data_IF_182711738077
#
_entry.id   IF_182711738077
#
_cell.length_a   1.000
_cell.length_b   1.000
_cell.length_c   1.000
_cell.angle_alpha   90.00
_cell.angle_beta   90.00
_cell.angle_gamma   90.00
#
_symmetry.space_group_name_H-M   'P 1'
#
loop_
_entity.id
_entity.type
_entity.pdbx_description
1 polymer ?
#
# COMPACT_ATOMS: atom_id res chain seq x y z
N UNK A 1 57.96 -55.40 -28.81
CA UNK A 1 58.21 -56.02 -27.02
C UNK A 1 57.90 -55.11 -26.01
N UNK A 2 56.47 -56.18 -25.71
CA UNK A 2 56.98 -55.48 -23.74
C UNK A 2 55.94 -54.80 -23.23
N UNK A 3 55.02 -54.50 -22.91
CA UNK A 3 54.15 -55.25 -21.94
C UNK A 3 53.52 -54.27 -21.40
N UNK A 4 52.19 -55.25 -21.28
CA UNK A 4 50.71 -54.75 -20.06
C UNK A 4 50.83 -54.78 -18.94
N UNK A 5 50.37 -53.63 -18.05
CA UNK A 5 49.82 -53.72 -17.63
C UNK A 5 48.50 -53.43 -16.88
N UNK A 6 47.56 -54.24 -16.25
CA UNK A 6 46.50 -53.94 -15.68
C UNK A 6 46.32 -53.03 -14.33
N UNK A 7 45.86 -52.15 -14.59
CA UNK A 7 45.17 -51.71 -12.80
C UNK A 7 44.11 -51.51 -13.07
N UNK A 8 43.74 -52.46 -12.31
CA UNK A 8 42.17 -52.76 -12.11
C UNK A 8 41.64 -51.65 -10.97
N UNK A 9 41.33 -50.62 -10.73
CA UNK A 9 40.63 -49.68 -9.99
C UNK A 9 39.02 -50.09 -9.94
N UNK A 10 38.81 -50.44 -8.77
CA UNK A 10 37.13 -50.77 -7.78
C UNK A 10 36.98 -49.20 -7.87
N UNK A 11 36.31 -49.22 -8.27
CA UNK A 11 35.17 -47.69 -8.27
C UNK A 11 34.19 -47.87 -7.05
N UNK A 12 34.71 -47.28 -6.31
CA UNK A 12 33.23 -47.22 -5.07
C UNK A 12 32.17 -46.53 -5.46
N UNK A 13 30.78 -46.95 -5.56
CA UNK A 13 29.64 -46.02 -5.83
C UNK A 13 29.14 -45.73 -4.71
N UNK A 14 29.90 -44.59 -3.91
CA UNK A 14 29.21 -43.81 -2.65
C UNK A 14 28.06 -43.37 -3.47
N UNK A 15 26.73 -43.80 -3.39
CA UNK A 15 25.22 -43.12 -3.51
C UNK A 15 24.90 -41.96 -3.09
N UNK A 16 25.54 -40.44 -3.56
CA UNK A 16 25.06 -39.28 -3.20
C UNK A 16 23.38 -39.48 -3.55
N UNK A 17 22.51 -39.45 -2.67
CA UNK A 17 21.23 -38.96 -2.16
C UNK A 17 20.87 -37.50 -2.88
N UNK A 18 20.99 -36.97 -3.67
CA UNK A 18 20.57 -35.42 -4.13
C UNK A 18 19.14 -35.29 -3.22
N UNK A 19 19.08 -34.75 -1.94
CA UNK A 19 17.82 -34.67 -0.97
C UNK A 19 17.00 -33.68 -2.30
N UNK A 20 16.16 -33.57 -2.94
CA UNK A 20 15.41 -32.36 -3.71
C UNK A 20 14.64 -31.76 -2.36
N UNK A 21 15.32 -31.02 -1.70
CA UNK A 21 15.23 -29.95 -0.54
C UNK A 21 13.42 -29.42 -1.42
N UNK A 22 12.63 -29.58 -1.34
CA UNK A 22 11.12 -28.72 -2.02
C UNK A 22 11.62 -27.24 -1.18
N UNK A 23 11.83 -27.03 -1.21
CA UNK A 23 12.25 -25.35 -0.87
C UNK A 23 10.31 -25.06 -0.35
N UNK A 24 10.31 -24.31 0.66
CA UNK A 24 8.45 -24.29 0.96
C UNK A 24 8.57 -22.84 0.17
N UNK A 25 7.69 -23.09 -1.13
CA UNK A 25 6.94 -21.84 -1.41
C UNK A 25 6.96 -21.15 -1.11
N UNK A 26 7.17 -19.76 -1.11
CA UNK A 26 6.61 -18.98 -0.32
C UNK A 26 5.25 -18.58 -0.71
N UNK A 27 4.29 -18.92 0.02
CA UNK A 27 3.16 -18.59 -0.47
C UNK A 27 2.23 -17.78 0.45
N UNK A 28 1.71 -17.05 0.01
CA UNK A 28 0.78 -16.42 0.41
C UNK A 28 1.08 -14.86 0.87
N UNK A 29 1.29 -14.39 -0.34
CA UNK A 29 1.26 -12.74 0.65
C UNK A 29 -0.01 -12.40 1.12
N UNK A 30 0.49 -12.93 2.56
CA UNK A 30 -0.30 -12.11 3.67
C UNK A 30 -0.18 -10.67 3.48
N UNK A 31 -0.42 -10.02 3.07
CA UNK A 31 -0.67 -8.02 2.97
C UNK A 31 -0.72 -7.96 4.50
N UNK A 32 0.56 -7.60 4.60
CA UNK A 32 1.10 -7.11 6.07
C UNK A 32 0.15 -5.65 6.30
N UNK A 33 -0.76 -6.09 7.77
CA UNK A 33 -1.54 -5.37 7.54
C UNK A 33 -0.53 -3.82 8.54
N UNK A 34 -0.84 -2.31 8.04
CA UNK A 34 -0.80 -1.64 8.68
C UNK A 34 -0.78 -1.78 10.06
N UNK A 35 0.03 -1.31 11.11
CA UNK A 35 0.13 -1.42 12.60
C UNK A 35 -1.26 -0.12 13.12
N UNK A 36 -1.95 -0.41 13.78
CA UNK A 36 -2.95 1.21 14.47
C UNK A 36 -2.17 1.79 14.70
N UNK A 37 -2.58 3.33 15.14
CA UNK A 37 -1.90 4.40 15.43
C UNK A 37 -2.47 5.20 16.36
N UNK A 38 -1.63 5.01 17.46
CA UNK A 38 -2.72 5.77 19.04
C UNK A 38 -1.85 7.14 19.05
N UNK A 39 -2.70 8.17 19.83
CA UNK A 39 -1.44 9.34 19.84
C UNK A 39 -1.29 8.88 21.95
N UNK A 40 -0.52 9.06 22.17
CA UNK A 40 -0.18 8.95 23.57
C UNK A 40 0.93 10.46 24.05
N UNK A 41 0.45 11.10 24.40
CA UNK A 41 0.96 12.52 24.96
C UNK A 41 1.44 13.21 23.50
N UNK A 42 2.24 14.00 23.30
CA UNK A 42 2.42 14.72 22.02
C UNK A 42 3.14 13.58 21.07
N UNK A 43 3.09 12.46 21.05
CA UNK A 43 3.69 11.47 19.87
C UNK A 43 2.54 10.81 19.65
N UNK A 44 2.53 10.52 18.32
CA UNK A 44 2.23 9.32 17.08
C UNK A 44 2.73 7.95 17.70
N UNK A 45 2.40 6.95 17.93
CA UNK A 45 2.58 5.50 17.97
C UNK A 45 2.26 4.29 17.78
N UNK A 46 2.79 3.71 17.00
CA UNK A 46 2.20 2.23 16.67
C UNK A 46 1.60 1.59 18.13
N UNK A 47 0.87 0.38 17.84
CA UNK A 47 0.51 -0.62 19.18
C UNK A 47 1.50 -1.22 19.51
N UNK A 48 2.92 -0.96 19.00
CA UNK A 48 4.39 -1.76 19.60
C UNK A 48 4.68 -1.15 20.94
N UNK A 49 4.28 0.03 20.54
CA UNK A 49 5.09 1.51 21.32
C UNK A 49 6.06 1.92 21.26
N UNK A 50 6.56 1.80 19.76
CA UNK A 50 7.15 2.55 18.79
C UNK A 50 6.67 4.13 18.51
N UNK A 51 7.42 5.52 18.42
CA UNK A 51 7.03 6.58 17.76
C UNK A 51 7.18 6.43 16.27
N UNK A 52 5.82 6.90 15.68
CA UNK A 52 6.26 7.56 14.39
C UNK A 52 5.65 8.25 14.06
N UNK A 53 7.19 8.76 12.53
CA UNK A 53 6.61 9.71 12.07
C UNK A 53 6.58 9.67 10.53
N UNK A 54 5.75 10.05 10.29
CA UNK A 54 4.84 9.40 8.66
C UNK A 54 5.15 10.83 7.66
N UNK A 55 5.70 10.37 6.66
CA UNK A 55 6.16 11.71 5.37
C UNK A 55 4.81 10.73 4.36
N UNK A 56 4.55 12.27 3.40
CA UNK A 56 3.64 11.92 2.53
C UNK A 56 2.89 12.91 2.09
N UNK A 57 2.29 12.24 0.86
CA UNK A 57 1.57 13.59 0.08
C UNK A 57 0.47 14.19 0.05
N UNK A 58 0.15 15.14 0.08
CA UNK A 58 -1.36 15.20 -0.12
C UNK A 58 -1.35 15.42 -1.56
N UNK A 59 -2.93 14.91 -1.92
CA UNK A 59 -3.29 15.33 -3.06
C UNK A 59 -4.07 16.54 -3.62
N UNK A 60 -4.34 17.78 -4.22
CA UNK A 60 -4.97 18.93 -4.17
C UNK A 60 -6.84 18.26 -4.63
N UNK A 61 -7.50 19.05 -4.54
CA UNK A 61 -9.19 19.08 -4.75
C UNK A 61 -9.50 17.99 -6.12
N UNK A 62 -9.75 16.43 -5.47
CA UNK A 62 -10.29 15.96 -6.38
C UNK A 62 -10.81 16.65 -7.66
N UNK A 63 -12.02 17.36 -7.07
CA UNK A 63 -12.57 18.04 -8.72
C UNK A 63 -11.47 19.38 -9.64
N UNK A 64 -10.34 19.93 -9.17
CA UNK A 64 -9.69 20.55 -9.84
C UNK A 64 -8.23 19.82 -10.40
N UNK A 65 -8.23 18.60 -9.66
CA UNK A 65 -6.83 17.44 -10.37
C UNK A 65 -6.91 15.92 -10.07
N UNK A 66 -8.37 15.84 -10.81
CA UNK A 66 -8.98 14.27 -11.01
C UNK A 66 -7.84 13.09 -11.89
N UNK A 67 -6.76 13.61 -12.68
CA UNK A 67 -5.89 13.08 -12.75
C UNK A 67 -5.03 12.70 -12.26
N UNK A 68 -4.83 13.03 -11.38
CA UNK A 68 -3.74 12.45 -10.46
C UNK A 68 -4.57 11.15 -8.85
N UNK A 69 -5.91 11.13 -9.23
CA UNK A 69 -6.50 10.16 -8.59
C UNK A 69 -6.96 9.04 -9.34
N UNK A 70 -5.76 8.12 -9.12
CA UNK A 70 -5.20 6.65 -9.54
C UNK A 70 -4.48 5.68 -9.51
N UNK A 71 -4.44 4.78 -9.29
CA UNK A 71 -3.47 3.76 -8.91
C UNK A 71 -1.71 4.12 -9.06
N UNK A 72 -1.50 4.37 -10.36
CA UNK A 72 -1.02 4.94 -10.89
C UNK A 72 0.09 5.80 -9.88
N UNK A 73 -0.60 6.79 -9.78
CA UNK A 73 -0.03 8.08 -8.94
C UNK A 73 0.53 7.33 -7.70
N UNK A 74 -0.29 6.89 -6.97
CA UNK A 74 -0.05 6.15 -5.32
C UNK A 74 0.93 5.19 -5.74
N UNK A 75 1.34 4.10 -6.88
CA UNK A 75 2.20 3.57 -6.56
C UNK A 75 3.52 4.07 -6.76
N UNK A 76 3.52 5.52 -7.75
CA UNK A 76 4.17 6.22 -8.18
C UNK A 76 5.10 6.78 -6.65
N UNK A 77 4.51 7.67 -6.06
CA UNK A 77 4.51 8.19 -4.52
C UNK A 77 4.72 7.24 -3.52
N UNK A 78 4.70 6.14 -3.52
CA UNK A 78 5.25 5.07 -2.95
C UNK A 78 6.56 4.10 -3.17
N UNK A 79 6.55 3.99 -4.44
CA UNK A 79 7.25 3.76 -4.57
C UNK A 79 8.81 4.43 -5.21
N UNK A 80 8.83 5.62 -5.63
CA UNK A 80 9.77 6.24 -6.10
C UNK A 80 9.88 7.29 -5.06
N UNK A 81 9.13 7.88 -4.24
CA UNK A 81 9.08 9.15 -2.94
C UNK A 81 9.12 8.37 -1.49
N UNK A 82 8.70 7.37 -1.77
CA UNK A 82 8.97 6.81 -0.18
C UNK A 82 7.54 7.12 0.66
N UNK A 83 6.70 7.68 -0.13
CA UNK A 83 5.54 7.86 0.53
C UNK A 83 4.92 7.31 1.88
N UNK A 84 4.61 7.14 2.83
CA UNK A 84 3.88 6.13 3.84
C UNK A 84 3.04 6.67 4.61
N UNK A 85 2.06 7.91 3.54
CA UNK A 85 0.77 8.35 4.48
C UNK A 85 0.38 9.45 3.02
N UNK A 86 -1.07 9.00 2.14
CA UNK A 86 -1.23 10.06 1.43
C UNK A 86 -2.65 10.56 1.67
N UNK A 87 -2.71 11.92 1.61
CA UNK A 87 -4.19 12.95 2.11
C UNK A 87 -5.04 12.72 0.76
N UNK A 88 -5.93 12.14 0.99
CA UNK A 88 -7.49 12.11 -0.77
C UNK A 88 -8.14 12.77 -0.13
N UNK A 89 -8.08 14.47 -0.97
CA UNK A 89 -8.74 15.63 -0.35
C UNK A 89 -10.26 15.40 -1.27
N UNK A 90 -10.82 15.56 -0.78
CA UNK A 90 -12.69 15.24 -1.43
C UNK A 90 -12.93 17.12 -1.20
N UNK A 91 -13.03 17.92 -2.38
CA UNK A 91 -13.50 19.30 -2.20
C UNK A 91 -15.21 19.47 -2.10
N UNK A 92 -15.94 19.70 -1.15
CA UNK A 92 -17.29 19.78 -1.08
C UNK A 92 -18.32 20.39 -1.66
N UNK A 93 -17.57 21.39 -2.02
CA UNK A 93 -17.83 22.90 -2.49
C UNK A 93 -17.24 23.50 -3.01
N UNK A 94 -17.60 24.94 -4.03
CA UNK A 94 -16.76 25.52 -4.71
C UNK A 94 -16.66 25.11 -6.36
N UNK A 95 -17.10 24.23 -6.67
CA UNK A 95 -17.04 24.24 -8.34
C UNK A 95 -18.48 23.49 -8.72
N UNK A 96 -18.25 23.02 -9.66
CA UNK A 96 -19.52 22.34 -10.09
C UNK A 96 -19.03 20.62 -10.52
N UNK A 97 -17.73 20.36 -10.25
CA UNK A 97 -17.79 19.48 -10.39
C UNK A 97 -17.09 18.69 -8.57
N UNK A 98 -17.22 19.34 -7.94
CA UNK A 98 -17.08 19.26 -6.23
C UNK A 98 -18.51 18.37 -5.81
N UNK A 99 -18.27 17.91 -4.79
CA UNK A 99 -18.94 16.43 -4.43
C UNK A 99 -20.37 16.29 -4.09
N UNK A 100 -21.15 18.38 -3.63
CA UNK A 100 -22.34 18.56 -3.67
C UNK A 100 -23.25 18.10 -4.68
N UNK A 101 -22.61 18.55 -5.94
CA UNK A 101 -22.49 18.12 -7.33
C UNK A 101 -22.94 17.38 -8.12
N UNK A 102 -21.67 16.47 -8.06
CA UNK A 102 -21.03 15.30 -8.44
C UNK A 102 -20.57 14.42 -7.32
N UNK A 103 -21.75 13.56 -6.13
CA UNK A 103 -21.32 12.91 -5.25
C UNK A 103 -20.39 11.77 -5.49
N UNK A 104 -20.97 10.88 -6.75
CA UNK A 104 -20.59 9.74 -7.43
C UNK A 104 -18.59 10.19 -7.70
N UNK A 105 -18.79 11.00 -8.55
CA UNK A 105 -17.19 11.44 -8.99
C UNK A 105 -16.33 11.73 -7.79
N UNK A 106 -16.93 12.51 -6.80
CA UNK A 106 -15.97 12.50 -5.62
C UNK A 106 -15.57 11.43 -4.47
N UNK A 107 -16.75 10.12 -4.66
CA UNK A 107 -16.40 9.37 -4.21
C UNK A 107 -15.31 8.27 -5.05
N UNK A 108 -15.77 8.06 -6.35
CA UNK A 108 -15.12 7.49 -6.62
C UNK A 108 -13.22 7.85 -7.11
N UNK A 109 -13.05 9.13 -7.22
CA UNK A 109 -11.77 9.96 -7.03
C UNK A 109 -11.62 9.35 -5.77
N UNK A 110 -12.17 9.30 -4.32
CA UNK A 110 -11.22 9.17 -2.87
C UNK A 110 -10.96 7.78 -2.94
N UNK A 111 -11.96 6.70 -3.51
CA UNK A 111 -11.88 5.06 -3.23
C UNK A 111 -10.66 4.97 -4.37
N UNK A 112 -10.36 5.20 -5.73
CA UNK A 112 -9.53 4.71 -6.14
C UNK A 112 -7.58 5.45 -5.18
N UNK A 113 -7.78 6.34 -4.86
CA UNK A 113 -6.75 6.26 -4.01
C UNK A 113 -6.91 5.89 -2.37
N UNK A 114 -7.70 5.23 -1.69
CA UNK A 114 -7.95 4.58 -0.95
C UNK A 114 -7.47 3.07 -1.42
N UNK A 115 -8.11 2.52 -2.29
CA UNK A 115 -7.82 1.18 -2.56
C UNK A 115 -6.37 1.06 -2.74
N UNK A 116 -6.12 1.88 -3.51
CA UNK A 116 -4.57 1.75 -4.31
C UNK A 116 -3.64 2.25 -3.00
N UNK A 117 -3.64 3.35 -2.00
CA UNK A 117 -2.94 3.02 -0.69
C UNK A 117 -2.83 2.11 -0.35
N UNK A 118 -3.68 1.24 0.15
CA UNK A 118 -4.36 -0.56 0.63
C UNK A 118 -3.72 -1.57 -0.04
N UNK A 119 -3.21 -1.07 -1.06
CA UNK A 119 -3.00 -2.40 -2.18
C UNK A 119 -1.13 -2.01 -1.99
N UNK A 120 -0.58 -1.06 -1.96
CA UNK A 120 0.66 -0.20 -1.70
C UNK A 120 1.22 -0.51 -0.21
N UNK A 121 0.34 -0.54 1.08
CA UNK A 121 0.53 -0.74 2.32
C UNK A 121 0.97 0.15 3.03
N UNK A 122 0.23 1.67 2.20
CA UNK A 122 0.81 2.69 3.11
C UNK A 122 -0.76 3.28 3.78
N UNK A 123 -0.55 4.40 4.51
CA UNK A 123 -2.01 5.11 5.95
C UNK A 123 -2.19 5.53 4.31
N UNK A 124 -4.02 5.98 4.56
CA UNK A 124 -4.20 7.26 3.90
C UNK A 124 -5.28 7.88 4.90
N UNK A 125 -5.47 9.54 4.67
CA UNK A 125 -6.29 10.42 5.31
C UNK A 125 -7.11 10.76 4.07
N UNK A 126 -8.49 10.17 4.28
CA UNK A 126 -9.64 10.66 3.75
C UNK A 126 -10.64 11.94 4.54
N UNK A 127 -9.48 12.86 3.49
CA UNK A 127 -10.39 14.29 3.97
C UNK A 127 -11.74 14.80 3.05
N UNK A 128 -12.63 15.05 3.80
CA UNK A 128 -13.60 15.84 3.24
C UNK A 128 -13.52 17.05 3.00
N UNK A 129 -13.05 17.62 3.03
CA UNK A 129 -12.78 19.30 2.48
C UNK A 129 -14.25 20.14 2.03
N UNK A 130 -14.53 20.88 3.36
CA UNK A 130 -15.99 21.54 2.95
C UNK A 130 -15.40 23.01 4.07
N UNK A 131 -15.58 23.78 3.19
CA UNK A 131 -15.85 25.29 3.95
C UNK A 131 -17.42 25.32 4.71
N UNK A 132 -18.10 24.64 4.28
CA UNK A 132 -18.96 24.60 5.84
C UNK A 132 -19.45 23.55 6.54
N UNK A 133 -19.86 23.76 7.57
CA UNK A 133 -20.76 22.52 8.43
C UNK A 133 -21.68 22.16 7.72
N UNK A 134 -21.47 20.66 7.15
CA UNK A 134 -22.57 19.54 5.97
C UNK A 134 -22.66 18.55 6.60
N UNK A 135 -23.35 18.62 8.37
CA UNK A 135 -23.03 17.06 9.33
C UNK A 135 -22.93 16.09 8.61
N UNK A 136 -24.93 16.16 8.18
CA UNK A 136 -25.08 14.94 7.80
C UNK A 136 -24.96 14.61 6.42
N UNK A 137 -24.44 14.92 5.75
CA UNK A 137 -23.77 14.97 4.23
C UNK A 137 -22.65 14.32 4.55
N UNK A 138 -21.51 14.80 5.54
CA UNK A 138 -20.54 14.18 6.29
C UNK A 138 -20.49 12.61 7.13
N UNK A 139 -21.83 12.60 7.97
CA UNK A 139 -21.88 11.54 8.30
C UNK A 139 -21.98 10.17 7.29
N UNK A 140 -23.38 10.56 6.26
CA UNK A 140 -23.50 9.70 4.91
C UNK A 140 -22.15 9.61 4.37
N UNK A 141 -21.52 9.96 4.00
CA UNK A 141 -20.24 10.04 3.61
C UNK A 141 -19.25 9.04 3.64
N UNK A 142 -19.04 9.16 4.97
CA UNK A 142 -17.90 8.44 6.14
C UNK A 142 -18.69 7.26 6.77
N UNK A 143 -19.94 6.78 6.39
CA UNK A 143 -20.79 5.78 6.35
C UNK A 143 -20.54 5.00 5.46
N UNK A 144 -20.02 5.68 4.36
CA UNK A 144 -19.58 4.68 2.71
C UNK A 144 -18.45 4.63 2.38
N UNK A 145 -17.16 5.16 3.44
CA UNK A 145 -15.95 4.97 3.27
C UNK A 145 -15.48 4.15 3.73
#
# INVERSE_FOLDING_TARGET
>A
MKSIWKVMLAVCCLGMTIGCGTNPSKNENVKETLPALVVNGTQLMNTEGDTVVLHGVSYGWHQFWPRFYNASSVAYLVNDWGAQVLRASMGVDLDSACYVNKPEFGIECVTKVVDAAIENGVYVIIDRHSHNLRQEEAKEFFTQM
#
